data_IF_566984973678
#
_entry.id   IF_566984973678
#
_cell.length_a   1.000
_cell.length_b   1.000
_cell.length_c   1.000
_cell.angle_alpha   90.00
_cell.angle_beta   90.00
_cell.angle_gamma   90.00
#
_symmetry.space_group_name_H-M   'P 1'
#
loop_
_entity.id
_entity.type
_entity.pdbx_description
1 polymer ?
#
# COMPACT_ATOMS: atom_id res chain seq x y z
N UNK A 1 27.73 13.22 -0.55
CA UNK A 1 27.15 11.57 -0.35
C UNK A 1 26.38 11.01 -1.44
N UNK A 2 26.75 10.36 -1.85
CA UNK A 2 26.14 9.61 -2.72
C UNK A 2 24.78 8.47 -2.13
N UNK A 3 23.70 8.33 -2.95
CA UNK A 3 22.86 7.74 -2.29
C UNK A 3 22.82 6.05 -3.42
N UNK A 4 23.73 5.48 -3.94
CA UNK A 4 23.93 4.53 -4.78
C UNK A 4 24.79 3.45 -3.53
N UNK A 5 23.98 2.09 -4.48
CA UNK A 5 24.66 1.09 -4.35
C UNK A 5 26.16 0.98 -4.24
N UNK A 6 26.60 -0.08 -4.08
CA UNK A 6 28.46 -0.01 -4.18
C UNK A 6 28.84 -1.60 -4.64
N UNK A 7 29.30 -1.80 -5.83
CA UNK A 7 29.63 -3.24 -6.32
C UNK A 7 30.57 -3.48 -4.92
N UNK A 8 30.51 -4.76 -4.46
CA UNK A 8 31.70 -5.27 -3.19
C UNK A 8 32.56 -6.32 -4.40
N UNK A 9 32.35 -6.71 -5.09
CA UNK A 9 33.34 -7.54 -5.92
C UNK A 9 34.20 -7.31 -6.90
N UNK A 10 33.96 -6.00 -7.90
CA UNK A 10 34.89 -5.89 -8.60
C UNK A 10 35.36 -4.24 -8.73
N UNK A 11 36.07 -3.53 -8.63
CA UNK A 11 36.78 -1.77 -8.65
C UNK A 11 36.17 -1.09 -9.60
N UNK A 12 34.95 -2.00 -10.52
CA UNK A 12 34.88 -1.64 -11.65
C UNK A 12 33.34 -0.09 -11.48
N UNK A 13 32.70 -0.03 -10.88
CA UNK A 13 31.71 0.95 -10.91
C UNK A 13 31.12 1.19 -9.34
N UNK A 14 31.53 2.53 -9.17
CA UNK A 14 30.40 2.84 -7.75
C UNK A 14 28.50 3.11 -7.96
N UNK A 15 28.68 2.27 -9.03
CA UNK A 15 26.73 2.26 -9.04
C UNK A 15 26.53 0.91 -10.08
N UNK A 16 25.83 0.93 -8.90
CA UNK A 16 25.06 -0.91 -9.44
C UNK A 16 23.90 -0.41 -9.96
N UNK A 17 23.53 -0.04 -11.66
CA UNK A 17 22.30 0.45 -11.39
C UNK A 17 21.28 -0.71 -11.64
N UNK A 18 21.02 -2.82 -11.49
CA UNK A 18 20.48 -2.65 -11.36
C UNK A 18 19.69 -2.99 -9.81
N UNK A 19 20.84 -3.03 -8.97
CA UNK A 19 20.56 -3.06 -7.65
C UNK A 19 19.66 -1.81 -7.27
N UNK A 20 20.09 -0.27 -7.84
CA UNK A 20 18.80 0.65 -7.82
C UNK A 20 17.50 0.61 -8.67
N UNK A 21 17.67 -0.31 -9.45
CA UNK A 21 16.22 -0.85 -10.19
C UNK A 21 15.59 -1.69 -9.19
N UNK A 22 16.19 -3.09 -8.26
CA UNK A 22 15.42 -4.04 -7.91
C UNK A 22 14.94 -2.84 -6.16
N UNK A 23 15.84 -1.63 -5.91
CA UNK A 23 15.27 -1.08 -4.95
C UNK A 23 13.88 -0.20 -4.85
N UNK A 24 14.06 0.17 -6.44
CA UNK A 24 12.88 1.21 -6.86
C UNK A 24 11.65 0.04 -6.88
N UNK A 25 11.99 -1.12 -7.13
CA UNK A 25 10.69 -2.24 -7.40
C UNK A 25 10.45 -2.27 -5.95
N UNK A 26 11.34 -3.04 -4.51
CA UNK A 26 10.83 -3.36 -3.60
C UNK A 26 10.21 -2.14 -3.17
N UNK A 27 10.64 -0.85 -3.29
CA UNK A 27 9.74 0.11 -2.38
C UNK A 27 8.31 0.14 -3.01
N UNK A 28 8.65 0.07 -4.55
CA UNK A 28 7.15 0.02 -5.16
C UNK A 28 6.31 -0.78 -4.25
N UNK A 29 6.27 -1.79 -4.49
CA UNK A 29 5.95 -3.28 -3.55
C UNK A 29 5.07 -2.78 -2.25
N UNK A 30 6.60 -2.15 -1.78
CA UNK A 30 5.56 -2.00 -0.33
C UNK A 30 4.66 -1.01 -0.09
N UNK A 31 4.30 -0.48 -0.94
CA UNK A 31 3.49 0.72 -1.64
C UNK A 31 1.82 0.48 -2.37
N UNK A 32 2.17 -0.42 -3.33
CA UNK A 32 1.60 -1.34 -4.70
C UNK A 32 2.12 -2.46 -4.98
N UNK A 33 1.53 -3.19 -5.38
CA UNK A 33 1.54 -4.35 -6.31
C UNK A 33 0.52 -5.02 -6.83
N UNK A 34 0.60 -5.45 -7.81
CA UNK A 34 -0.23 -6.12 -9.54
C UNK A 34 -0.14 -7.54 -8.61
N UNK A 35 -1.16 -8.45 -8.37
CA UNK A 35 -0.95 -9.83 -8.80
C UNK A 35 -2.06 -10.44 -9.56
N UNK A 36 -1.87 -10.72 -10.62
CA UNK A 36 -2.96 -10.64 -11.22
C UNK A 36 -4.09 -10.31 -11.89
N UNK A 37 -5.21 -10.49 -10.99
CA UNK A 37 -6.62 -9.53 -11.60
C UNK A 37 -6.75 -8.52 -9.79
N UNK A 38 -5.58 -8.71 -9.08
CA UNK A 38 -5.57 -8.36 -7.56
C UNK A 38 -4.88 -6.79 -7.55
N UNK A 39 -5.14 -6.20 -7.16
CA UNK A 39 -4.35 -4.78 -6.58
C UNK A 39 -4.34 -4.89 -5.33
N UNK A 40 -2.90 -4.99 -4.51
CA UNK A 40 -2.31 -4.70 -3.20
C UNK A 40 -2.01 -3.73 -3.26
N UNK A 41 -2.66 -2.81 -2.29
CA UNK A 41 -1.52 -1.53 -1.17
C UNK A 41 -1.42 -1.95 0.34
N UNK A 42 0.03 -1.44 0.48
CA UNK A 42 0.34 -0.97 1.68
C UNK A 42 0.79 -2.78 2.44
N UNK A 43 1.04 -3.76 1.55
CA UNK A 43 1.01 -5.00 1.34
C UNK A 43 2.17 -5.63 2.84
N UNK A 44 3.05 -4.55 2.57
CA UNK A 44 4.50 -5.15 3.81
C UNK A 44 4.80 -3.80 4.37
N UNK A 45 3.75 -2.77 3.64
CA UNK A 45 3.88 -0.97 5.02
C UNK A 45 4.77 -1.70 6.23
N UNK A 46 5.43 -0.73 7.10
CA UNK A 46 5.72 -1.01 8.23
C UNK A 46 4.58 -0.19 8.66
N UNK A 47 4.34 -1.10 10.51
CA UNK A 47 2.83 -0.47 11.04
C UNK A 47 3.13 0.88 11.78
N UNK A 48 4.32 1.64 11.80
CA UNK A 48 4.91 2.97 12.41
C UNK A 48 4.27 3.99 11.03
N UNK A 49 4.12 3.54 10.15
CA UNK A 49 3.34 4.74 9.00
C UNK A 49 1.85 5.06 9.48
N UNK A 50 1.64 4.01 10.32
CA UNK A 50 -0.19 4.25 10.53
C UNK A 50 -0.28 4.58 12.30
N UNK A 51 0.65 4.83 12.58
CA UNK A 51 0.64 6.10 14.23
C UNK A 51 -0.05 7.30 13.78
N UNK A 52 -0.32 7.76 14.80
CA UNK A 52 -1.85 8.59 15.15
C UNK A 52 -1.14 9.86 14.55
N UNK A 53 -1.83 10.30 13.83
CA UNK A 53 -1.87 11.50 12.92
C UNK A 53 -0.82 11.02 11.40
N UNK A 54 -0.61 9.93 11.02
CA UNK A 54 0.25 9.77 10.18
C UNK A 54 -0.54 9.66 8.52
N UNK A 55 0.06 10.22 7.70
CA UNK A 55 -0.69 9.66 6.28
C UNK A 55 -0.32 9.15 5.16
N UNK A 56 -0.50 8.78 4.44
CA UNK A 56 0.05 8.41 3.29
C UNK A 56 -1.04 8.41 1.82
N UNK A 57 -0.13 9.45 0.93
CA UNK A 57 -0.61 10.06 -0.53
C UNK A 57 -0.21 9.27 -1.57
N UNK A 58 -0.40 8.00 -2.37
CA UNK A 58 -0.52 8.01 -3.57
C UNK A 58 -1.40 8.60 -4.46
N UNK A 59 -0.36 9.76 -5.32
CA UNK A 59 -0.79 10.72 -6.35
C UNK A 59 -0.45 9.89 -7.79
N UNK A 60 -1.56 9.78 -8.82
CA UNK A 60 -1.04 9.67 -10.05
C UNK A 60 -0.45 7.77 -10.27
N UNK A 61 0.03 7.57 -9.63
CA UNK A 61 0.76 6.21 -9.63
C UNK A 61 0.53 5.33 -10.96
N UNK A 62 1.92 4.70 -11.33
CA UNK A 62 0.97 4.01 -12.71
C UNK A 62 1.02 2.71 -12.11
N UNK A 63 0.17 2.00 -12.77
CA UNK A 63 -0.54 0.01 -12.20
C UNK A 63 -0.61 -0.65 -13.68
N UNK A 64 -0.75 -1.74 -13.56
CA UNK A 64 -1.17 -2.38 -14.85
C UNK A 64 -2.88 -1.75 -15.17
N UNK A 65 -3.48 -1.66 -13.62
CA UNK A 65 -5.20 -1.28 -13.59
C UNK A 65 -5.36 0.23 -13.82
N UNK A 66 -4.02 0.75 -14.93
CA UNK A 66 -4.30 2.14 -15.12
C UNK A 66 -3.41 3.30 -14.07
N UNK A 67 -4.11 4.32 -13.79
CA UNK A 67 -3.43 5.29 -12.55
C UNK A 67 -4.43 4.81 -11.60
N UNK A 68 -3.49 5.21 -10.62
CA UNK A 68 -4.18 5.06 -8.93
C UNK A 68 -3.98 6.21 -8.34
N UNK A 69 -4.86 6.41 -7.71
CA UNK A 69 -4.44 7.44 -6.14
C UNK A 69 -5.40 6.66 -5.35
N UNK A 70 -4.33 7.18 -3.85
CA UNK A 70 -4.78 6.18 -2.50
C UNK A 70 -4.50 7.13 -1.45
N UNK A 71 -5.24 7.22 -0.60
CA UNK A 71 -4.85 8.34 0.67
C UNK A 71 -5.15 7.61 2.04
N UNK A 72 -4.56 7.16 3.00
CA UNK A 72 -4.71 7.36 3.73
C UNK A 72 -4.69 8.40 4.98
N UNK A 73 -5.18 7.91 6.38
CA UNK A 73 -5.09 8.54 7.05
C UNK A 73 -5.38 7.89 8.32
N UNK A 74 -4.16 8.45 9.45
CA UNK A 74 -4.57 7.53 11.09
C UNK A 74 -4.79 8.50 11.86
N UNK A 75 -6.08 7.97 12.72
CA UNK A 75 -6.66 8.99 13.81
C UNK A 75 -6.66 7.90 14.66
N UNK A 76 -5.81 7.07 14.98
CA UNK A 76 -5.74 5.75 16.15
C UNK A 76 -5.76 6.49 17.46
N UNK A 77 -5.42 7.33 17.90
CA UNK A 77 -5.94 8.76 18.92
C UNK A 77 -7.82 8.61 19.55
N UNK A 78 -7.97 9.04 18.27
CA UNK A 78 -9.44 8.85 17.90
C UNK A 78 -10.47 7.31 17.80
N UNK A 79 -9.19 6.60 17.68
CA UNK A 79 -10.37 5.24 17.57
C UNK A 79 -10.49 4.88 16.39
N UNK A 80 -9.62 5.28 14.78
CA UNK A 80 -10.02 4.77 14.01
C UNK A 80 -8.75 4.52 12.61
N UNK A 81 -8.70 4.37 11.69
CA UNK A 81 -8.04 4.58 10.09
C UNK A 81 -8.62 4.39 9.12
N UNK A 82 -8.62 5.20 8.23
CA UNK A 82 -9.99 5.22 7.01
C UNK A 82 -8.93 5.40 6.09
N UNK A 83 -9.42 4.85 4.44
CA UNK A 83 -8.92 5.12 3.08
C UNK A 83 -9.77 5.35 2.67
N UNK A 84 -9.31 6.00 1.30
CA UNK A 84 -9.56 6.27 0.10
C UNK A 84 -9.26 5.64 -0.76
N UNK A 85 -9.25 4.82 -1.98
CA UNK A 85 -8.59 4.26 -3.07
C UNK A 85 -9.46 5.05 -4.30
N UNK A 86 -8.91 5.42 -5.67
CA UNK A 86 -9.37 5.84 -6.70
C UNK A 86 -8.72 5.03 -7.84
N UNK A 87 -8.72 4.09 -9.07
CA UNK A 87 -8.52 3.43 -10.35
C UNK A 87 -9.18 3.63 -11.40
N UNK A 88 -8.71 3.72 -12.69
CA UNK A 88 -9.28 3.76 -13.81
C UNK A 88 -10.00 2.90 -13.81
N UNK A 89 -11.66 3.05 -14.21
CA UNK A 89 -12.66 2.16 -14.37
C UNK A 89 -13.03 1.28 -15.00
N UNK A 90 -12.41 1.89 -16.22
CA UNK A 90 -12.32 0.74 -17.70
C UNK A 90 -10.83 -0.32 -17.55
N UNK A 91 -10.00 -0.30 -16.63
CA UNK A 91 -8.61 -1.21 -16.00
C UNK A 91 -8.77 -1.13 -14.73
N UNK A 92 -9.87 -1.41 -14.02
CA UNK A 92 -10.09 -1.72 -12.91
C UNK A 92 -9.71 -3.21 -12.47
N UNK A 93 -8.75 -3.73 -11.32
CA UNK A 93 -8.69 -4.72 -11.13
C UNK A 93 -9.95 -5.57 -10.90
N UNK A 94 -10.55 -6.76 -10.42
CA UNK A 94 -11.56 -7.92 -10.36
C UNK A 94 -11.41 -7.66 -8.41
N UNK A 95 -10.14 -7.80 -7.63
CA UNK A 95 -9.97 -7.61 -6.49
C UNK A 95 -8.83 -6.63 -6.04
N UNK A 96 -9.84 -5.51 -5.13
CA UNK A 96 -8.86 -4.64 -4.54
C UNK A 96 -8.28 -4.84 -2.74
N UNK A 97 -7.77 -5.26 -2.52
CA UNK A 97 -6.66 -5.45 -1.09
C UNK A 97 -5.80 -4.81 -0.56
N UNK A 98 -6.28 -4.25 0.28
CA UNK A 98 -6.14 -3.01 1.28
C UNK A 98 -6.00 -3.52 2.21
N UNK A 99 -4.40 -3.28 2.88
CA UNK A 99 -3.76 -3.71 4.30
C UNK A 99 -3.29 -1.98 5.03
N UNK A 100 -4.04 -2.10 5.89
CA UNK A 100 -4.28 -1.01 7.30
C UNK A 100 -4.09 -1.69 8.53
N UNK A 101 -2.89 -1.79 9.12
CA UNK A 101 -2.23 -2.18 10.51
C UNK A 101 -2.44 -1.33 11.56
N UNK A 102 -3.08 -1.28 12.09
CA UNK A 102 -2.90 -0.68 13.82
C UNK A 102 -1.41 -1.25 14.50
N UNK A 103 -0.82 0.00 14.45
CA UNK A 103 0.35 0.38 14.89
C UNK A 103 0.76 -0.56 16.12
N UNK A 104 0.25 -0.72 16.97
CA UNK A 104 0.40 -1.39 18.51
C UNK A 104 -0.50 -3.38 17.76
N UNK A 105 -0.65 -3.50 16.77
CA UNK A 105 -1.19 -4.90 16.50
C UNK A 105 -2.77 -4.72 16.62
N UNK A 106 -3.45 -4.29 17.16
CA UNK A 106 -4.99 -4.07 17.81
C UNK A 106 -5.40 -4.54 16.28
N UNK A 107 -7.06 -5.53 16.52
CA UNK A 107 -8.41 -5.72 15.96
C UNK A 107 -9.05 -4.77 15.65
N UNK A 108 -9.62 -4.50 14.82
CA UNK A 108 -10.59 -3.41 14.78
C UNK A 108 -12.05 -4.06 14.99
N UNK A 109 -12.51 -3.30 15.62
CA UNK A 109 -13.67 -3.93 16.33
C UNK A 109 -14.94 -3.72 15.29
N UNK A 110 -14.87 -2.72 14.32
CA UNK A 110 -15.88 -2.24 12.98
C UNK A 110 -14.96 -2.17 11.44
N UNK A 111 -15.13 -2.45 10.64
CA UNK A 111 -14.92 -2.54 9.72
C UNK A 111 -15.85 -2.07 8.14
N UNK A 112 -15.82 -0.99 7.76
CA UNK A 112 -16.81 -0.70 6.81
C UNK A 112 -16.04 -0.16 5.23
N UNK A 113 -16.22 -0.64 3.79
CA UNK A 113 -15.88 -0.39 2.76
C UNK A 113 -14.99 -1.70 2.14
N UNK A 114 -15.21 -3.10 3.02
CA UNK A 114 -14.79 -4.19 2.57
C UNK A 114 -15.09 -5.08 3.42
N UNK A 115 -14.44 -6.21 3.29
CA UNK A 115 -14.26 -7.88 4.11
C UNK A 115 -12.89 -7.65 4.63
N UNK A 116 -13.12 -7.91 5.87
CA UNK A 116 -11.95 -7.84 7.22
C UNK A 116 -11.49 -9.14 6.90
N UNK A 117 -9.91 -9.49 6.72
CA UNK A 117 -9.15 -11.16 7.09
C UNK A 117 -8.48 -10.74 8.15
N UNK A 118 -8.84 -11.26 9.48
CA UNK A 118 -8.27 -11.26 10.62
C UNK A 118 -6.58 -11.52 10.64
N UNK A 119 -6.57 -12.47 9.92
CA UNK A 119 -5.13 -13.37 9.74
C UNK A 119 -4.11 -12.58 8.92
N UNK A 120 -4.44 -12.03 8.29
CA UNK A 120 -3.75 -11.31 7.24
C UNK A 120 -3.92 -9.65 7.25
N UNK A 121 -5.14 -9.07 7.76
CA UNK A 121 -4.76 -7.85 8.18
C UNK A 121 -5.57 -7.30 7.20
N UNK A 122 -6.27 -7.76 5.82
CA UNK A 122 -6.29 -7.28 4.53
C UNK A 122 -7.62 -6.42 4.40
N UNK A 123 -8.16 -5.89 4.37
CA UNK A 123 -9.64 -5.37 3.78
C UNK A 123 -9.96 -5.95 2.40
N UNK A 124 -10.76 -6.71 2.03
CA UNK A 124 -11.06 -7.41 0.86
C UNK A 124 -12.41 -6.57 -0.32
N UNK A 125 -12.13 -6.13 -1.13
CA UNK A 125 -12.89 -5.42 -2.21
C UNK A 125 -13.54 -6.01 -3.00
N UNK A 126 -14.08 -7.16 -3.38
CA UNK A 126 -14.81 -8.13 -4.18
C UNK A 126 -15.43 -6.90 -5.21
N UNK A 127 -15.30 -7.54 -6.41
CA UNK A 127 -16.12 -6.49 -7.68
C UNK A 127 -15.73 -5.06 -7.64
N UNK A 128 -14.68 -4.63 -7.80
CA UNK A 128 -14.17 -3.29 -7.07
C UNK A 128 -14.67 -2.43 -8.73
N UNK A 129 -15.27 -1.16 -8.16
CA UNK A 129 -15.82 -0.78 -9.02
C UNK A 129 -14.72 0.69 -9.38
N UNK A 130 -13.57 0.58 -9.56
CA UNK A 130 -13.06 2.10 -9.41
C UNK A 130 -12.63 3.13 -8.30
N UNK A 131 -13.61 2.63 -7.72
CA UNK A 131 -13.28 3.48 -5.94
C UNK A 131 -13.95 2.70 -4.85
N UNK A 132 -13.07 3.02 -3.71
CA UNK A 132 -13.36 2.79 -2.05
C UNK A 132 -13.04 3.35 -1.43
N UNK A 133 -14.10 3.43 -0.60
CA UNK A 133 -13.84 3.87 0.75
C UNK A 133 -14.10 3.18 2.04
N UNK A 134 -12.75 3.14 2.80
CA UNK A 134 -12.76 2.38 3.81
C UNK A 134 -12.38 2.75 4.94
N UNK A 135 -13.11 2.22 6.34
CA UNK A 135 -12.65 2.56 7.87
C UNK A 135 -12.44 1.51 8.55
N UNK A 136 -11.31 1.31 9.69
CA UNK A 136 -11.45 0.36 10.81
C UNK A 136 -11.72 0.98 11.57
N UNK A 137 -12.46 1.09 12.72
CA UNK A 137 -12.38 1.40 13.85
C UNK A 137 -11.62 0.50 15.21
N UNK A 138 -11.24 0.79 16.09
CA UNK A 138 -10.62 0.34 17.27
C UNK A 138 -11.04 0.41 18.99
#
# INVERSE_FOLDING_TARGET
QTYTFWEHMYKLSAHKTHEEANFLMETRWVLYMEDADTLHLFRVAPRAWFADGERIDLEGVRSYFGRIDARVRSHVGEGYIEATVTCDPERKPSLLAVRLPHPQGKKPVRVTGGRYDETTEWVLIDDFNGEASIRLEY
#
